data_IF_578843717293
#
_entry.id   IF_578843717293
#
_cell.length_a   1.000
_cell.length_b   1.000
_cell.length_c   1.000
_cell.angle_alpha   90.00
_cell.angle_beta   90.00
_cell.angle_gamma   90.00
#
_symmetry.space_group_name_H-M   'P 1'
#
loop_
_entity.id
_entity.type
_entity.pdbx_description
1 polymer ?
#
# COMPACT_ATOMS: atom_id res chain seq x y z
N UNK A 1 1.22 -16.75 7.41
CA UNK A 1 1.80 -14.97 7.68
C UNK A 1 1.04 -14.33 6.75
N UNK A 2 1.36 -13.17 7.37
CA UNK A 2 0.26 -12.10 7.20
C UNK A 2 1.70 -10.85 6.75
N UNK A 3 1.57 -10.58 5.31
CA UNK A 3 2.55 -9.13 5.21
C UNK A 3 2.20 -7.93 4.99
N UNK A 4 2.43 -6.92 5.77
CA UNK A 4 1.61 -5.31 5.60
C UNK A 4 2.41 -4.73 5.02
N UNK A 5 3.50 -4.89 4.23
CA UNK A 5 3.81 -3.72 3.25
C UNK A 5 4.55 -4.69 1.81
N UNK A 6 4.06 -4.25 0.75
CA UNK A 6 4.20 -4.84 -0.34
C UNK A 6 3.97 -4.41 -1.89
N UNK A 7 4.95 -3.96 -2.29
CA UNK A 7 4.55 -3.35 -3.50
C UNK A 7 4.34 -4.51 -4.95
N UNK A 8 3.06 -5.37 -4.95
CA UNK A 8 2.92 -6.29 -5.65
C UNK A 8 2.37 -6.36 -7.09
N UNK A 9 1.18 -5.00 -6.44
CA UNK A 9 0.56 -4.22 -7.96
C UNK A 9 1.04 -4.14 -8.79
N UNK A 10 0.86 -4.28 -10.42
CA UNK A 10 1.32 -4.33 -11.60
C UNK A 10 1.44 -2.99 -12.02
N UNK A 11 2.93 -2.52 -12.02
CA UNK A 11 2.97 -1.36 -12.87
C UNK A 11 2.65 0.22 -12.65
N UNK A 12 2.38 0.35 -11.56
CA UNK A 12 1.95 1.36 -10.25
C UNK A 12 3.30 2.04 -9.80
N UNK A 13 4.37 1.01 -9.30
CA UNK A 13 5.18 1.95 -8.86
C UNK A 13 6.99 1.22 -9.47
N UNK A 14 7.46 0.68 -8.11
CA UNK A 14 8.83 0.75 -8.47
C UNK A 14 8.95 -0.86 -7.89
N UNK A 15 7.70 -1.80 -7.43
CA UNK A 15 7.59 -2.55 -7.08
C UNK A 15 7.90 -3.77 -8.15
N UNK A 16 6.35 -4.50 -8.99
CA UNK A 16 5.82 -5.80 -9.75
C UNK A 16 5.99 -4.31 -11.13
N UNK A 17 6.78 -4.68 -11.88
CA UNK A 17 6.67 -3.73 -13.32
C UNK A 17 5.49 -4.27 -14.47
N UNK A 18 5.09 -5.42 -14.01
CA UNK A 18 3.81 -5.96 -14.70
C UNK A 18 2.97 -7.24 -13.79
N UNK A 19 1.89 -7.66 -14.85
CA UNK A 19 1.15 -8.84 -14.02
C UNK A 19 2.32 -10.20 -14.09
N UNK A 20 2.99 -10.74 -14.86
CA UNK A 20 3.60 -11.56 -14.47
C UNK A 20 5.01 -11.36 -13.36
N UNK A 21 5.35 -10.31 -13.26
CA UNK A 21 6.16 -9.80 -12.18
C UNK A 21 5.24 -10.08 -10.97
N UNK A 22 4.24 -9.64 -10.89
CA UNK A 22 3.40 -9.66 -9.66
C UNK A 22 2.62 -11.13 -9.16
N UNK A 23 2.77 -12.08 -10.70
CA UNK A 23 2.22 -13.12 -10.21
C UNK A 23 3.20 -14.17 -9.42
N UNK A 24 4.58 -13.96 -10.26
CA UNK A 24 6.31 -14.65 -9.41
C UNK A 24 6.45 -14.01 -8.43
N UNK A 25 5.82 -12.81 -7.65
CA UNK A 25 6.00 -12.14 -6.55
C UNK A 25 4.89 -13.13 -5.59
N UNK A 26 3.67 -13.28 -6.02
CA UNK A 26 2.64 -14.00 -5.05
C UNK A 26 2.54 -15.57 -4.82
N UNK A 27 3.54 -16.27 -6.00
CA UNK A 27 4.03 -17.76 -5.49
C UNK A 27 5.02 -17.83 -4.77
N UNK A 28 6.56 -17.12 -5.25
CA UNK A 28 7.39 -16.76 -3.60
C UNK A 28 6.68 -16.49 -2.34
N UNK A 29 5.56 -15.53 -2.41
CA UNK A 29 5.14 -15.25 -1.17
C UNK A 29 4.47 -16.23 -0.39
N UNK A 30 3.91 -17.11 -1.47
CA UNK A 30 3.28 -18.36 -0.75
C UNK A 30 3.67 -19.57 -0.15
N UNK A 31 5.50 -19.88 -0.91
CA UNK A 31 6.04 -21.00 -0.75
C UNK A 31 6.85 -20.46 0.67
N UNK A 32 6.93 -18.94 0.88
CA UNK A 32 7.27 -18.86 2.17
C UNK A 32 6.47 -19.15 3.08
N UNK A 33 4.81 -19.42 2.89
CA UNK A 33 3.80 -19.40 3.73
C UNK A 33 2.51 -18.33 4.29
N UNK A 34 3.29 -17.01 3.55
CA UNK A 34 2.64 -15.95 3.03
C UNK A 34 1.15 -16.14 3.02
N UNK A 35 -0.01 -15.67 3.26
CA UNK A 35 -1.17 -15.92 3.39
C UNK A 35 -2.39 -14.70 2.46
N UNK A 36 -2.08 -13.60 3.60
CA UNK A 36 -2.46 -12.79 2.75
C UNK A 36 -1.10 -11.41 2.86
N UNK A 37 -1.45 -10.53 1.48
CA UNK A 37 -0.65 -9.08 1.43
C UNK A 37 -1.40 -7.78 1.74
N UNK A 38 -1.09 -7.02 1.94
CA UNK A 38 -1.35 -5.93 2.19
C UNK A 38 -0.40 -5.14 0.91
N UNK A 39 -1.29 -5.08 0.47
CA UNK A 39 -0.67 -4.31 -0.95
C UNK A 39 -0.24 -2.45 -0.50
N UNK A 40 0.73 -2.45 -0.46
CA UNK A 40 1.31 -0.66 0.03
C UNK A 40 1.71 -0.01 -1.26
N UNK A 41 1.64 0.43 -2.73
CA UNK A 41 1.86 0.83 -3.22
C UNK A 41 2.76 2.11 -3.00
N UNK A 42 3.87 3.00 -3.40
CA UNK A 42 3.69 4.16 -3.05
C UNK A 42 2.56 5.23 -3.65
N UNK A 43 2.42 6.17 -2.62
CA UNK A 43 1.01 7.47 -2.70
C UNK A 43 1.95 8.67 -2.00
N UNK A 44 2.26 9.53 -2.52
CA UNK A 44 2.55 10.77 -2.89
C UNK A 44 3.97 11.17 -2.50
N UNK A 45 4.74 10.61 -2.86
CA UNK A 45 6.05 10.10 -2.48
C UNK A 45 7.03 11.33 -3.79
N UNK A 46 6.38 11.92 -4.69
CA UNK A 46 6.73 12.96 -5.74
C UNK A 46 7.33 12.94 -6.79
N UNK A 47 7.18 11.31 -6.89
CA UNK A 47 7.33 10.00 -8.43
C UNK A 47 5.91 9.87 -8.87
N UNK A 48 5.77 8.89 -7.42
CA UNK A 48 3.96 8.28 -7.51
C UNK A 48 2.79 8.52 -6.70
N UNK A 49 1.75 8.83 -8.05
CA UNK A 49 0.67 9.47 -7.06
C UNK A 49 -0.58 8.04 -7.19
N UNK A 50 -0.52 7.12 -6.41
CA UNK A 50 -1.44 5.92 -6.47
C UNK A 50 -2.87 6.39 -5.43
N UNK A 51 -3.94 7.10 -6.42
CA UNK A 51 -5.34 7.28 -6.03
C UNK A 51 -5.70 6.06 -5.21
N UNK A 52 -6.47 6.43 -3.96
CA UNK A 52 -7.28 5.23 -3.33
C UNK A 52 -8.07 4.59 -4.06
N UNK A 53 -8.74 5.18 -5.04
CA UNK A 53 -9.99 4.42 -5.94
C UNK A 53 -9.11 3.65 -6.85
N UNK A 54 -8.19 3.87 -7.54
CA UNK A 54 -7.36 3.26 -8.18
C UNK A 54 -6.67 2.26 -7.78
N UNK A 55 -5.99 2.23 -6.29
CA UNK A 55 -5.31 1.19 -5.80
C UNK A 55 -6.82 -0.46 -5.32
N UNK A 56 -7.65 0.44 -5.03
CA UNK A 56 -8.66 -0.66 -4.92
C UNK A 56 -8.77 -1.36 -5.81
N UNK A 57 -9.24 -0.65 -7.39
CA UNK A 57 -9.83 -1.36 -8.59
C UNK A 57 -8.14 -2.54 -9.02
N UNK A 58 -7.06 -2.00 -8.61
CA UNK A 58 -6.18 -2.96 -9.15
C UNK A 58 -5.38 -3.88 -7.96
N UNK A 59 -6.23 -3.47 -6.92
CA UNK A 59 -6.31 -4.86 -5.77
C UNK A 59 -7.55 -5.89 -6.47
N UNK A 60 -8.58 -5.70 -6.33
CA UNK A 60 -9.78 -6.48 -6.95
C UNK A 60 -9.07 -7.01 -8.38
N UNK A 61 -8.57 -6.31 -9.15
CA UNK A 61 -8.24 -7.01 -10.97
C UNK A 61 -7.01 -8.14 -10.57
N UNK A 62 -5.73 -7.50 -9.58
CA UNK A 62 -5.25 -8.77 -9.19
C UNK A 62 -5.66 -10.34 -8.28
N UNK A 63 -6.46 -9.89 -7.37
CA UNK A 63 -7.31 -10.72 -6.72
C UNK A 63 -7.80 -11.86 -7.84
N UNK A 64 -8.62 -11.38 -8.34
CA UNK A 64 -9.43 -12.48 -9.65
C UNK A 64 -8.20 -12.99 -10.67
N UNK A 65 -6.86 -12.54 -10.62
CA UNK A 65 -6.12 -13.31 -11.61
C UNK A 65 -5.38 -14.13 -10.70
N UNK A 66 -5.27 -14.17 -9.41
CA UNK A 66 -4.70 -14.85 -8.39
C UNK A 66 -5.69 -16.11 -8.27
N UNK A 67 -7.11 -15.58 -7.98
CA UNK A 67 -7.94 -16.59 -8.27
C UNK A 67 -8.22 -17.61 -9.17
N UNK A 68 -8.15 -16.92 -10.46
CA UNK A 68 -8.08 -17.96 -11.73
C UNK A 68 -7.24 -18.76 -11.77
N UNK A 69 -5.89 -18.48 -11.48
CA UNK A 69 -4.81 -19.07 -11.16
C UNK A 69 -4.52 -20.14 -10.06
N UNK A 70 -5.37 -20.28 -9.09
CA UNK A 70 -5.85 -21.11 -8.44
C UNK A 70 -4.76 -20.68 -6.84
N UNK A 71 -3.97 -19.44 -6.76
CA UNK A 71 -2.85 -18.76 -5.99
C UNK A 71 -3.85 -18.71 -4.65
N UNK A 72 -3.39 -19.36 -3.37
CA UNK A 72 -4.04 -19.29 -2.26
C UNK A 72 -3.71 -18.21 -1.92
N UNK A 73 -3.61 -16.98 -1.98
CA UNK A 73 -3.06 -15.73 -1.33
C UNK A 73 -4.57 -14.74 -1.79
N UNK A 74 -4.65 -13.73 -0.36
CA UNK A 74 -5.16 -13.01 -0.15
C UNK A 74 -5.09 -11.41 -0.31
N UNK A 75 -5.56 -10.56 -0.82
CA UNK A 75 -4.79 -9.36 -1.14
C UNK A 75 -5.37 -8.33 -0.49
N UNK A 76 -5.26 -7.21 0.53
CA UNK A 76 -5.69 -6.19 0.68
C UNK A 76 -5.19 -4.88 0.66
N UNK A 77 -5.98 -4.06 0.45
CA UNK A 77 -5.65 -2.58 -0.34
C UNK A 77 -5.21 -1.93 0.98
N UNK A 78 -3.97 -1.39 0.38
CA UNK A 78 -3.15 -0.20 1.52
C UNK A 78 -2.88 0.39 0.84
N UNK A 79 -1.75 1.95 1.20
CA UNK A 79 -0.52 2.56 0.28
C UNK A 79 0.59 2.41 1.29
N UNK A 80 1.44 2.74 0.61
CA UNK A 80 2.57 3.36 1.34
C UNK A 80 2.65 5.01 1.12
N UNK A 81 2.21 5.37 2.24
CA UNK A 81 2.03 6.99 2.03
C UNK A 81 3.45 8.09 2.58
N UNK A 82 3.75 8.55 1.87
CA UNK A 82 4.98 9.55 2.07
C UNK A 82 4.40 10.71 2.90
N UNK A 83 5.07 11.04 3.75
CA UNK A 83 4.72 12.15 5.05
C UNK A 83 4.70 13.56 3.94
N UNK A 84 3.97 14.31 4.27
CA UNK A 84 3.32 15.25 3.98
C UNK A 84 2.85 16.62 4.83
N UNK A 85 2.81 17.35 4.59
CA UNK A 85 2.55 18.68 5.11
C UNK A 85 0.55 18.93 5.52
N UNK A 86 0.11 18.12 4.29
CA UNK A 86 -0.90 17.66 4.00
C UNK A 86 -1.79 16.56 4.08
N UNK A 87 -1.14 15.57 5.11
CA UNK A 87 -1.68 14.40 5.17
C UNK A 87 -3.03 14.57 6.13
N UNK A 88 -3.05 15.25 6.80
CA UNK A 88 -4.23 15.19 7.99
C UNK A 88 -5.71 15.78 6.36
N UNK A 89 -5.52 16.75 5.83
CA UNK A 89 -6.48 17.21 4.99
C UNK A 89 -6.76 16.22 3.89
N UNK A 90 -5.90 15.29 3.43
CA UNK A 90 -5.98 14.27 2.26
C UNK A 90 -6.71 13.25 3.27
N UNK A 91 -6.50 12.45 4.49
CA UNK A 91 -7.22 11.89 5.31
C UNK A 91 -8.80 12.40 5.07
N UNK A 92 -8.36 13.46 6.37
CA UNK A 92 -10.44 14.06 5.69
C UNK A 92 -10.94 14.15 4.69
N UNK A 93 -10.07 14.05 3.44
CA UNK A 93 -10.72 14.43 2.20
C UNK A 93 -11.27 13.11 1.81
N UNK A 94 -11.12 11.80 2.62
CA UNK A 94 -11.19 10.04 2.19
C UNK A 94 -10.19 9.92 1.15
N UNK A 95 -9.02 10.17 0.88
CA UNK A 95 -7.96 10.12 -0.20
C UNK A 95 -6.87 9.02 0.00
N UNK A 96 -6.81 8.61 1.08
CA UNK A 96 -5.81 7.94 1.79
C UNK A 96 -6.38 6.67 2.50
N UNK A 97 -5.66 5.37 1.85
CA UNK A 97 -5.77 3.91 2.33
C UNK A 97 -4.92 3.74 4.01
N UNK A 98 -6.03 3.19 4.72
CA UNK A 98 -5.28 2.48 6.23
C UNK A 98 -4.85 1.29 5.72
N UNK A 99 -4.01 0.80 7.01
CA UNK A 99 -3.86 -0.99 6.57
C UNK A 99 -4.75 -1.41 7.33
N UNK A 100 -5.78 -1.05 8.13
CA UNK A 100 -6.94 -1.57 8.37
C UNK A 100 -8.28 -1.27 8.73
N UNK A 101 -8.97 -1.60 8.71
CA UNK A 101 -10.75 -1.43 8.31
C UNK A 101 -11.13 -0.32 9.25
N UNK A 102 -10.97 0.31 10.55
CA UNK A 102 -10.93 1.27 11.67
C UNK A 102 -10.65 2.18 11.59
N UNK A 103 -10.07 2.53 10.33
CA UNK A 103 -8.72 3.64 10.31
C UNK A 103 -7.63 3.96 11.17
N UNK A 104 -7.26 2.67 11.71
CA UNK A 104 -6.30 3.19 13.20
C UNK A 104 -4.60 3.20 12.68
N UNK A 105 -4.72 2.46 11.75
CA UNK A 105 -3.34 2.75 11.43
C UNK A 105 -2.83 2.73 10.24
N UNK A 106 -1.78 3.81 9.93
CA UNK A 106 -1.39 4.17 8.72
C UNK A 106 -0.05 3.47 8.30
N UNK A 107 0.44 3.44 7.37
CA UNK A 107 1.70 2.96 7.03
C UNK A 107 2.87 4.38 5.87
N UNK A 108 3.49 5.18 6.81
CA UNK A 108 4.20 6.25 6.53
C UNK A 108 5.26 5.89 6.07
N UNK A 109 5.80 6.52 5.12
CA UNK A 109 6.98 6.67 4.64
C UNK A 109 8.04 8.25 4.81
N UNK A 110 8.85 8.25 5.44
CA UNK A 110 9.66 9.74 5.23
C UNK A 110 10.50 9.52 4.22
N UNK A 111 10.98 11.10 3.92
CA UNK A 111 12.33 11.36 2.66
C UNK A 111 13.63 10.52 3.08
N UNK A 112 13.89 9.66 2.01
CA UNK A 112 15.15 8.91 2.09
C UNK A 112 16.31 9.84 3.02
N UNK A 113 16.48 11.15 2.88
CA UNK A 113 17.56 12.15 3.69
C UNK A 113 17.03 12.83 4.72
N UNK A 114 16.15 12.78 5.35
CA UNK A 114 15.81 13.27 6.34
C UNK A 114 14.40 13.28 7.46
N UNK A 115 14.35 13.49 7.88
CA UNK A 115 12.87 13.31 8.83
C UNK A 115 12.50 14.98 8.91
N UNK A 116 11.30 14.90 8.41
CA UNK A 116 10.90 16.74 8.27
C UNK A 116 10.32 17.13 9.71
N UNK A 117 10.69 18.47 9.72
CA UNK A 117 10.92 18.80 11.67
C UNK A 117 9.32 19.09 11.56
N UNK A 118 8.28 18.58 10.94
CA UNK A 118 6.74 18.85 11.42
C UNK A 118 6.54 17.58 11.05
N UNK A 119 6.87 16.34 11.38
CA UNK A 119 6.78 14.84 12.07
C UNK A 119 5.86 14.84 12.70
N UNK A 120 6.44 15.17 13.94
CA UNK A 120 6.14 15.39 15.69
C UNK A 120 5.00 15.52 15.76
N UNK A 121 4.64 16.58 15.34
CA UNK A 121 3.37 17.82 15.40
C UNK A 121 2.55 16.71 14.42
N UNK A 122 3.06 16.64 13.69
CA UNK A 122 1.67 15.68 12.45
C UNK A 122 1.26 13.94 12.97
N UNK A 123 2.16 13.29 13.59
CA UNK A 123 1.86 12.36 14.41
C UNK A 123 0.76 12.40 15.79
N UNK A 124 1.16 13.77 16.52
CA UNK A 124 0.68 14.05 17.62
C UNK A 124 -1.02 14.51 17.03
N UNK A 125 -0.97 14.99 16.31
CA UNK A 125 -2.30 15.25 15.73
C UNK A 125 -2.89 14.01 14.91
N UNK A 126 -2.52 13.23 14.42
CA UNK A 126 -3.37 11.75 13.86
C UNK A 126 -3.59 11.17 15.18
N UNK A 127 -3.32 11.27 16.56
CA UNK A 127 -3.40 10.43 17.53
C UNK A 127 -4.64 10.70 18.20
N UNK A 128 -5.85 12.25 17.68
CA UNK A 128 -6.64 12.84 18.72
C UNK A 128 -7.36 12.47 17.95
#
# INVERSE_FOLDING_TARGET
>A
MIDLHCHILPGIDDGAENLEASIAMAEKAIQQGITHILCTPHHNNGKYSNEKSQVISLVASLQAELEKRQLPLTLLEGQEVRITGTLIEDIHRDEILFTDLDDTYLLIEFPTLEVPLYAERLFLALCQ
#
